data_IF_700148331537
#
_entry.id   IF_700148331537
#
_cell.length_a   1.000
_cell.length_b   1.000
_cell.length_c   1.000
_cell.angle_alpha   90.00
_cell.angle_beta   90.00
_cell.angle_gamma   90.00
#
_symmetry.space_group_name_H-M   'P 1'
#
loop_
_entity.id
_entity.type
_entity.pdbx_description
1 polymer ?
#
# COMPACT_ATOMS: atom_id res chain seq x y z
N UNK A 1 8.67 20.79 9.11
CA UNK A 1 8.42 19.64 7.69
C UNK A 1 7.56 18.27 7.89
N UNK A 2 7.13 18.13 7.00
CA UNK A 2 6.02 16.45 6.98
C UNK A 2 7.36 15.56 6.63
N UNK A 3 6.63 14.44 6.91
CA UNK A 3 7.55 13.48 7.39
C UNK A 3 8.26 12.60 6.28
N UNK A 4 7.62 12.36 5.64
CA UNK A 4 7.75 11.67 4.07
C UNK A 4 7.34 12.50 3.16
N UNK A 5 7.79 13.85 3.70
CA UNK A 5 7.48 15.24 2.20
C UNK A 5 8.02 14.43 1.03
N UNK A 6 7.05 14.29 -0.28
CA UNK A 6 7.50 14.25 -1.45
C UNK A 6 7.31 12.76 -1.73
N UNK A 7 7.09 11.56 -1.12
CA UNK A 7 7.09 10.47 -1.00
C UNK A 7 5.88 9.81 -1.87
N UNK A 8 6.08 9.30 -3.15
CA UNK A 8 4.97 8.49 -3.69
C UNK A 8 4.00 7.60 -3.23
N UNK A 9 2.84 7.78 -2.79
CA UNK A 9 2.47 5.88 -2.95
C UNK A 9 1.16 5.59 -3.89
N UNK A 10 1.67 3.75 -4.15
CA UNK A 10 0.77 3.35 -4.21
C UNK A 10 -0.64 2.81 -3.89
N UNK A 11 -1.37 2.95 -3.51
CA UNK A 11 -2.52 2.51 -2.67
C UNK A 11 -3.79 1.18 -3.52
N UNK A 12 -3.89 0.70 -3.21
CA UNK A 12 -5.26 -0.49 -3.45
C UNK A 12 -5.98 -0.49 -2.17
N UNK A 13 -7.43 -0.20 -2.19
CA UNK A 13 -8.28 -0.54 -1.06
C UNK A 13 -9.67 -0.47 -1.96
N UNK A 14 -10.61 -1.29 -1.56
CA UNK A 14 -11.80 -1.70 -2.29
C UNK A 14 -13.02 -0.82 -1.13
N UNK A 15 -12.82 -0.32 -0.09
CA UNK A 15 -13.92 0.24 0.79
C UNK A 15 -13.43 1.96 0.74
N UNK A 16 -14.52 2.75 0.15
CA UNK A 16 -14.19 4.54 -0.27
C UNK A 16 -14.11 4.82 1.16
N UNK A 17 -14.68 4.87 1.93
CA UNK A 17 -13.78 5.43 3.30
C UNK A 17 -12.83 4.74 3.76
N UNK A 18 -12.38 4.15 3.86
CA UNK A 18 -11.02 3.50 4.48
C UNK A 18 -9.86 4.20 3.46
N UNK A 19 -10.45 4.10 2.19
CA UNK A 19 -9.63 4.63 1.25
C UNK A 19 -9.06 6.17 1.21
N UNK A 20 -10.64 6.85 1.38
CA UNK A 20 -10.07 8.31 1.90
C UNK A 20 -9.66 8.36 2.75
N UNK A 21 -9.67 7.71 4.31
CA UNK A 21 -9.12 7.97 5.39
C UNK A 21 -7.70 8.28 5.15
N UNK A 22 -7.19 7.50 4.76
CA UNK A 22 -5.72 6.41 4.05
C UNK A 22 -4.82 7.78 3.13
N UNK A 23 -5.58 8.52 2.51
CA UNK A 23 -5.58 9.23 1.62
C UNK A 23 -5.08 10.58 2.31
N UNK A 24 -6.07 10.61 3.53
CA UNK A 24 -6.04 11.86 4.33
C UNK A 24 -4.67 11.84 5.16
N UNK A 25 -4.43 10.05 5.29
CA UNK A 25 -3.08 9.63 6.78
C UNK A 25 -1.81 9.99 5.94
N UNK A 26 -1.73 9.46 4.64
CA UNK A 26 -0.56 10.23 3.62
C UNK A 26 -0.60 11.19 3.13
N UNK A 27 -1.40 12.28 2.95
CA UNK A 27 -1.68 13.67 3.01
C UNK A 27 -0.94 14.55 4.15
N UNK A 28 -1.31 14.27 5.28
CA UNK A 28 -0.96 15.19 6.09
C UNK A 28 0.37 14.29 6.79
N UNK A 29 1.15 13.45 5.92
CA UNK A 29 2.48 12.65 6.58
C UNK A 29 3.26 13.56 4.90
N UNK A 30 2.87 13.95 4.34
CA UNK A 30 3.40 14.86 2.72
C UNK A 30 3.61 13.82 2.10
N UNK A 31 2.40 12.95 1.83
CA UNK A 31 3.12 11.99 0.65
C UNK A 31 2.25 12.09 -0.42
N UNK A 32 2.33 12.20 -1.60
CA UNK A 32 1.97 12.10 -2.44
C UNK A 32 1.00 10.65 -2.99
N UNK A 33 -0.32 10.52 -3.08
CA UNK A 33 -0.72 9.10 -3.85
C UNK A 33 -0.28 9.40 -5.56
N UNK A 34 0.39 8.41 -5.71
CA UNK A 34 0.78 8.17 -7.07
C UNK A 34 -0.49 7.66 -7.55
N UNK A 35 -1.28 6.66 -7.12
CA UNK A 35 -2.13 6.14 -7.81
C UNK A 35 -3.26 5.71 -6.71
N UNK A 36 -4.23 5.07 -7.45
CA UNK A 36 -5.33 4.22 -6.66
C UNK A 36 -6.10 3.24 -7.15
N UNK A 37 -6.55 2.09 -6.50
CA UNK A 37 -7.15 1.59 -7.29
C UNK A 37 -8.68 0.79 -6.37
N UNK A 38 -9.64 0.92 -6.67
CA UNK A 38 -10.45 -0.09 -5.90
C UNK A 38 -11.38 -1.31 -6.39
N UNK A 39 -10.06 -2.03 -7.56
CA UNK A 39 -10.48 -3.46 -7.85
C UNK A 39 -9.40 -3.75 -8.61
N UNK A 40 -9.00 -5.14 -8.63
CA UNK A 40 -8.02 -5.64 -9.00
C UNK A 40 -7.56 -4.88 -10.61
N UNK A 41 -8.41 -5.41 -11.59
CA UNK A 41 -8.10 -4.65 -12.48
C UNK A 41 -7.61 -3.87 -12.86
N UNK A 42 -7.93 -2.37 -11.93
CA UNK A 42 -7.58 -1.26 -12.10
C UNK A 42 -6.16 -1.20 -11.39
N UNK A 43 -6.27 -1.95 -10.20
CA UNK A 43 -4.79 -2.37 -9.83
C UNK A 43 -3.54 -2.40 -10.44
N UNK A 44 -3.69 -3.66 -10.90
CA UNK A 44 -2.94 -4.46 -12.35
C UNK A 44 -2.50 -3.46 -13.16
N UNK A 45 -3.40 -2.71 -13.98
CA UNK A 45 -3.15 -1.74 -15.41
C UNK A 45 -2.37 -0.50 -14.67
N UNK A 46 -2.64 0.13 -13.26
CA UNK A 46 -1.95 1.16 -12.84
C UNK A 46 -0.71 0.67 -12.39
N UNK A 47 -0.39 -0.88 -11.67
CA UNK A 47 0.76 -1.23 -11.51
C UNK A 47 1.72 -1.51 -12.36
N UNK A 48 1.20 -1.40 -13.97
CA UNK A 48 2.00 -1.06 -15.10
C UNK A 48 2.62 0.05 -15.47
N UNK A 49 2.09 0.91 -15.26
CA UNK A 49 1.67 2.41 -16.32
C UNK A 49 2.09 3.45 -15.12
N UNK A 50 1.75 3.21 -13.82
CA UNK A 50 2.25 4.27 -12.82
C UNK A 50 3.44 4.53 -12.74
N UNK A 51 3.78 6.26 -13.21
CA UNK A 51 5.24 6.47 -12.99
C UNK A 51 5.74 5.80 -11.64
N UNK A 52 6.68 6.73 -11.32
CA UNK A 52 7.52 6.96 -10.20
C UNK A 52 6.78 6.16 -8.71
N UNK A 53 7.31 5.62 -7.84
CA UNK A 53 6.16 4.73 -6.58
C UNK A 53 7.43 4.82 -5.88
N UNK A 54 7.39 4.96 -4.96
CA UNK A 54 8.40 4.86 -3.59
C UNK A 54 7.61 3.69 -2.74
N UNK A 55 6.23 3.30 -2.60
CA UNK A 55 5.79 2.11 -1.84
C UNK A 55 4.15 1.95 -2.17
N UNK A 56 3.87 0.85 -1.86
CA UNK A 56 2.55 0.62 -1.62
C UNK A 56 2.18 0.31 -0.65
N UNK A 57 1.04 0.18 -0.60
CA UNK A 57 0.10 0.34 0.53
C UNK A 57 -1.32 -0.78 -0.23
N UNK A 58 -1.23 -2.18 -0.06
CA UNK A 58 -2.04 -2.79 -0.17
C UNK A 58 -3.07 -3.57 0.22
N UNK A 59 -4.57 -3.87 0.06
CA UNK A 59 -5.79 -4.32 0.89
C UNK A 59 -5.35 -6.03 0.48
N UNK A 60 -4.89 -6.86 1.19
CA UNK A 60 -5.06 -8.17 0.41
C UNK A 60 -6.40 -8.49 -0.08
N UNK A 61 -7.53 -7.85 0.09
CA UNK A 61 -8.64 -8.91 0.18
C UNK A 61 -9.34 -7.65 -0.88
N UNK A 62 -9.53 -7.56 -1.94
CA UNK A 62 -10.00 -6.54 -2.87
C UNK A 62 -11.38 -7.27 -3.73
N UNK A 63 -12.47 -6.95 -3.36
CA UNK A 63 -13.44 -7.18 -3.84
C UNK A 63 -14.01 -8.81 -3.95
N UNK A 64 -13.80 -9.65 -2.94
CA UNK A 64 -13.63 -10.92 -3.15
C UNK A 64 -12.53 -11.63 -3.74
N UNK A 65 -11.14 -10.66 -4.32
CA UNK A 65 -10.23 -11.78 -4.79
C UNK A 65 -8.90 -11.33 -3.72
N UNK A 66 -7.71 -11.40 -4.56
CA UNK A 66 -6.72 -11.05 -3.04
C UNK A 66 -5.83 -10.12 -4.59
N UNK A 67 -4.90 -9.39 -3.87
CA UNK A 67 -4.12 -8.04 -4.33
C UNK A 67 -3.07 -8.61 -5.13
N UNK A 68 -2.83 -9.82 -5.10
CA UNK A 68 -1.27 -10.16 -4.79
C UNK A 68 -0.79 -10.20 -6.72
N UNK A 69 -2.35 -10.50 -7.83
CA UNK A 69 -1.40 -9.82 -9.22
C UNK A 69 -0.88 -8.71 -9.32
N UNK A 70 -1.27 -7.43 -8.63
CA UNK A 70 -0.68 -6.43 -8.74
C UNK A 70 0.42 -6.32 -7.70
N UNK A 71 0.67 -6.98 -6.68
CA UNK A 71 1.80 -6.82 -5.62
C UNK A 71 3.14 -7.64 -6.55
N UNK A 72 2.55 -8.54 -7.51
CA UNK A 72 3.67 -9.17 -8.47
C UNK A 72 4.34 -8.21 -8.57
N UNK A 73 3.39 -7.15 -9.98
CA UNK A 73 3.75 -6.12 -11.02
C UNK A 73 5.07 -5.48 -9.80
N UNK A 74 4.46 -4.81 -8.94
CA UNK A 74 5.47 -3.74 -8.07
C UNK A 74 6.27 -4.39 -7.81
N UNK A 75 6.50 -5.59 -7.65
CA UNK A 75 7.51 -6.26 -6.34
C UNK A 75 8.45 -6.15 -7.45
N UNK A 76 8.26 -6.57 -8.69
CA UNK A 76 9.07 -7.00 -9.96
C UNK A 76 9.86 -5.59 -10.44
N UNK A 77 9.02 -4.30 -10.08
CA UNK A 77 9.29 -3.24 -10.23
C UNK A 77 10.52 -2.71 -9.47
N UNK A 78 10.47 -3.25 -8.03
CA UNK A 78 11.31 -3.29 -7.39
C UNK A 78 10.71 -2.24 -5.34
N UNK A 79 9.30 -1.86 -6.38
CA UNK A 79 8.77 -1.39 -5.52
C UNK A 79 8.60 -1.87 -3.81
N UNK A 80 8.18 -1.32 -2.63
CA UNK A 80 8.39 -2.03 -1.33
C UNK A 80 7.35 -1.94 -1.24
N UNK A 81 6.56 -3.11 -0.48
CA UNK A 81 5.24 -3.14 -0.23
C UNK A 81 4.54 -3.37 1.01
N UNK A 82 3.56 -2.88 1.32
CA UNK A 82 2.98 -2.92 2.53
C UNK A 82 1.58 -3.21 2.27
N UNK A 83 1.39 -4.72 3.23
CA UNK A 83 0.05 -5.65 2.87
C UNK A 83 -0.58 -5.40 3.96
N UNK A 84 -1.76 -4.45 3.69
CA UNK A 84 -3.55 -4.12 5.15
C UNK A 84 -4.30 -5.38 5.21
N UNK A 85 -4.32 -5.92 6.34
CA UNK A 85 -5.01 -7.21 6.38
C UNK A 85 -5.59 -7.17 7.62
N UNK A 86 -7.00 -8.16 8.00
CA UNK A 86 -7.26 -8.20 8.87
C UNK A 86 -7.04 -8.81 10.27
N UNK A 87 -5.78 -9.79 9.50
CA UNK A 87 -5.20 -11.32 9.79
C UNK A 87 -4.17 -11.07 10.68
N UNK A 88 -3.26 -9.96 9.99
CA UNK A 88 -2.26 -9.53 10.48
C UNK A 88 -0.99 -10.59 9.49
N UNK A 89 -0.10 -10.77 9.88
CA UNK A 89 1.23 -12.02 9.19
C UNK A 89 0.42 -13.23 8.74
N UNK A 90 -0.18 -13.88 9.61
CA UNK A 90 -1.29 -14.99 9.52
C UNK A 90 -1.56 -14.57 7.95
N UNK A 91 -2.72 -13.42 7.40
CA UNK A 91 -2.89 -13.57 6.49
C UNK A 91 -2.42 -13.14 5.65
N UNK A 92 -1.00 -13.79 5.30
CA UNK A 92 -0.09 -13.38 3.76
C UNK A 92 0.43 -14.88 3.37
N UNK A 93 -0.04 -15.38 2.47
CA UNK A 93 0.66 -16.92 1.38
C UNK A 93 2.28 -16.77 2.46
N UNK A 94 2.92 -17.94 2.17
CA UNK A 94 4.46 -17.99 2.81
C UNK A 94 5.20 -17.01 1.77
N UNK A 95 4.86 -16.99 0.64
CA UNK A 95 6.00 -16.86 -0.61
C UNK A 95 6.07 -14.69 -0.46
N UNK A 96 4.53 -14.31 0.19
CA UNK A 96 4.85 -12.92 0.47
C UNK A 96 5.15 -12.51 2.05
N UNK A 97 5.95 -14.03 3.22
CA UNK A 97 5.70 -13.39 4.65
C UNK A 97 7.18 -12.13 4.79
N UNK A 98 7.62 -12.01 3.99
CA UNK A 98 8.69 -10.94 4.15
C UNK A 98 8.88 -10.32 3.95
N UNK A 99 7.43 -9.42 3.56
CA UNK A 99 6.57 -8.07 3.54
C UNK A 99 6.27 -7.49 4.63
N UNK A 100 6.13 -6.14 4.62
CA UNK A 100 5.92 -5.64 5.88
C UNK A 100 4.39 -5.71 5.76
N UNK A 101 3.72 -5.76 7.35
CA UNK A 101 1.95 -5.93 6.44
C UNK A 101 1.75 -5.12 8.22
N UNK A 102 0.78 -4.24 7.60
CA UNK A 102 -0.18 -3.54 9.11
C UNK A 102 -1.63 -4.11 9.24
N UNK A 103 -2.12 -4.15 10.56
CA UNK A 103 -3.05 -4.76 10.76
C UNK A 103 -4.64 -3.65 10.31
N UNK A 104 -5.86 -4.05 9.71
CA UNK A 104 -6.89 -3.43 10.01
C UNK A 104 -7.31 -3.91 11.21
N UNK A 105 -8.26 -2.78 11.65
CA UNK A 105 -7.98 -1.32 11.34
C UNK A 105 -6.76 -0.80 12.17
N UNK A 106 -6.42 0.43 11.48
CA UNK A 106 -5.19 1.03 11.41
C UNK A 106 -5.24 2.70 11.72
N UNK A 107 -4.29 3.00 12.81
CA UNK A 107 -4.18 4.27 12.89
C UNK A 107 -3.36 5.52 12.08
N UNK A 108 -3.12 6.43 12.12
CA UNK A 108 -1.99 7.08 11.17
C UNK A 108 -0.81 6.98 11.82
N UNK A 109 -0.54 6.69 14.00
CA UNK A 109 0.82 6.43 13.69
C UNK A 109 0.71 4.95 13.27
N UNK A 110 0.10 3.97 13.22
CA UNK A 110 0.19 2.82 12.37
C UNK A 110 0.92 2.82 10.99
N UNK A 111 0.38 3.79 10.16
CA UNK A 111 0.36 3.46 8.91
C UNK A 111 2.20 4.32 8.54
N UNK A 112 2.46 5.23 9.82
CA UNK A 112 3.58 6.11 10.27
C UNK A 112 4.84 5.14 10.39
N UNK A 113 4.58 4.61 11.05
CA UNK A 113 5.65 3.54 11.78
C UNK A 113 6.05 2.21 10.31
N UNK A 114 4.77 2.00 9.80
CA UNK A 114 4.84 0.73 8.97
C UNK A 114 5.75 1.81 7.67
N UNK A 115 5.88 2.38 7.73
CA UNK A 115 5.76 3.36 5.82
C UNK A 115 7.53 3.76 6.42
N UNK A 116 7.85 4.07 7.58
CA UNK A 116 9.23 4.46 7.55
C UNK A 116 10.42 3.59 6.89
N UNK A 117 10.18 2.70 7.62
CA UNK A 117 11.30 1.38 7.16
C UNK A 117 11.27 1.32 5.54
N UNK A 118 10.52 1.38 5.20
CA UNK A 118 10.31 1.47 3.54
C UNK A 118 10.83 2.32 2.69
N UNK A 119 10.42 3.43 3.17
CA UNK A 119 11.22 4.92 2.66
C UNK A 119 12.25 5.32 3.12
N UNK A 120 12.98 4.58 4.02
CA UNK A 120 14.33 5.25 4.32
C UNK A 120 15.11 4.17 3.24
N UNK A 121 14.80 3.14 2.86
CA UNK A 121 15.59 2.71 2.51
C UNK A 121 16.36 2.67 0.61
N UNK A 122 15.23 3.90 0.41
CA UNK A 122 15.32 5.00 -0.76
C UNK A 122 16.85 5.74 -1.10
#
# INVERSE_FOLDING_TARGET
LAKFAGSRIFVVEDETLVLFNLEDILTDLGCEVAGQAMRLDKAVELAKTVGEVDAAILDVNIGGTTVFPAAQILAERGVPLLFATGYGRDGLPDEWQGHAVIVKPYSPQDVERALGPLLDKQ
#
